data_IF_325482501751
#
_entry.id   IF_325482501751
#
_cell.length_a   1.000
_cell.length_b   1.000
_cell.length_c   1.000
_cell.angle_alpha   90.00
_cell.angle_beta   90.00
_cell.angle_gamma   90.00
#
_symmetry.space_group_name_H-M   'P 1'
#
loop_
_entity.id
_entity.type
_entity.pdbx_description
1 polymer ?
#
# COMPACT_ATOMS: atom_id res chain seq x y z
N UNK A 1 9.59 19.34 -8.07
CA UNK A 1 10.56 19.02 -6.64
C UNK A 1 10.58 17.49 -6.54
N UNK A 2 11.12 16.64 -6.99
CA UNK A 2 11.08 15.26 -6.30
C UNK A 2 11.63 14.96 -4.90
N UNK A 3 10.69 15.64 -4.69
CA UNK A 3 11.65 14.84 -2.73
C UNK A 3 11.49 13.19 -2.53
N UNK A 4 12.66 13.21 -2.19
CA UNK A 4 13.72 12.10 -1.92
C UNK A 4 13.27 11.43 -1.12
N UNK A 5 12.42 10.57 -1.10
CA UNK A 5 11.75 9.43 -0.44
C UNK A 5 12.78 8.87 0.61
N UNK A 6 12.97 9.57 1.89
CA UNK A 6 13.46 9.06 3.14
C UNK A 6 13.17 8.11 3.74
N UNK A 7 13.54 7.17 3.35
CA UNK A 7 13.22 5.44 4.23
C UNK A 7 13.73 5.40 5.22
N UNK A 8 13.46 5.63 6.29
CA UNK A 8 14.08 4.84 7.91
C UNK A 8 14.29 3.66 7.97
N UNK A 9 15.03 3.22 9.39
CA UNK A 9 14.96 1.84 9.36
C UNK A 9 13.72 0.88 10.01
N UNK A 10 12.51 1.99 10.05
CA UNK A 10 11.40 1.14 10.48
C UNK A 10 10.36 1.47 9.52
N UNK A 11 10.43 1.94 8.22
CA UNK A 11 9.91 1.88 6.94
C UNK A 11 10.54 0.77 5.60
N UNK A 12 11.80 0.46 5.94
CA UNK A 12 12.65 -0.88 5.87
C UNK A 12 12.24 -1.89 6.40
N UNK A 13 12.06 -2.35 7.45
CA UNK A 13 11.64 -3.16 8.22
C UNK A 13 10.01 -3.32 8.09
N UNK A 14 9.27 -2.34 8.06
CA UNK A 14 7.65 -2.28 7.24
C UNK A 14 7.23 -3.27 6.15
N UNK A 15 8.61 -2.69 5.37
CA UNK A 15 8.62 -2.91 3.81
C UNK A 15 9.04 -4.50 3.46
N UNK A 16 10.02 -5.23 4.54
CA UNK A 16 10.34 -6.62 4.31
C UNK A 16 9.04 -7.48 5.12
N UNK A 17 9.01 -6.46 6.29
CA UNK A 17 7.16 -7.47 6.97
C UNK A 17 6.06 -7.93 5.93
N UNK A 18 5.90 -6.84 5.00
CA UNK A 18 4.92 -6.62 4.01
C UNK A 18 5.19 -7.78 2.97
N UNK A 19 6.52 -7.82 2.84
CA UNK A 19 6.87 -8.88 2.00
C UNK A 19 7.09 -10.20 2.25
N UNK A 20 7.32 -10.41 3.88
CA UNK A 20 7.35 -11.57 4.36
C UNK A 20 6.27 -12.89 3.84
N UNK A 21 6.89 -14.42 3.67
CA UNK A 21 6.28 -15.47 3.33
C UNK A 21 7.11 -16.38 4.20
N UNK A 22 5.80 -16.68 5.50
CA UNK A 22 4.70 -16.58 5.82
C UNK A 22 4.71 -14.90 6.53
N UNK A 23 3.66 -14.13 6.69
CA UNK A 23 3.53 -13.13 7.61
C UNK A 23 3.94 -13.36 9.13
N UNK A 24 5.23 -12.54 9.15
CA UNK A 24 5.79 -12.72 10.46
C UNK A 24 5.36 -11.58 11.02
N UNK A 25 4.02 -11.46 12.24
CA UNK A 25 3.83 -11.00 12.62
C UNK A 25 2.98 -9.97 12.38
N UNK A 26 1.61 -9.75 12.79
CA UNK A 26 0.66 -8.49 12.00
C UNK A 26 1.22 -7.09 11.88
N UNK A 27 1.21 -6.40 10.80
CA UNK A 27 1.58 -5.46 10.29
C UNK A 27 0.51 -4.65 10.72
N UNK A 28 1.08 -3.35 11.60
CA UNK A 28 0.26 -2.52 11.95
C UNK A 28 -0.30 -1.10 11.37
N UNK A 29 -1.44 -0.83 11.05
CA UNK A 29 -1.84 0.23 10.39
C UNK A 29 -1.01 1.46 10.55
N UNK A 30 -0.82 1.66 11.40
CA UNK A 30 -0.14 3.05 11.83
C UNK A 30 1.40 2.84 10.62
N UNK A 31 2.12 2.15 10.82
CA UNK A 31 3.17 1.93 10.02
C UNK A 31 3.33 1.49 8.88
N UNK A 32 1.96 1.08 7.77
CA UNK A 32 1.99 0.99 6.96
C UNK A 32 1.49 2.80 6.32
N UNK A 33 1.03 3.50 7.27
CA UNK A 33 0.50 4.82 6.85
C UNK A 33 1.85 5.43 6.78
N UNK A 34 2.91 5.68 7.67
CA UNK A 34 3.76 6.38 8.23
C UNK A 34 4.82 6.23 6.92
N UNK A 35 4.87 4.21 6.33
CA UNK A 35 5.63 4.35 5.52
C UNK A 35 5.20 4.45 4.35
N UNK A 36 3.49 5.00 3.57
CA UNK A 36 3.38 5.52 2.76
C UNK A 36 3.23 7.13 2.85
N UNK A 37 3.32 7.45 3.79
CA UNK A 37 3.61 8.99 3.87
C UNK A 37 5.00 9.59 3.20
N UNK A 38 5.70 8.50 3.54
CA UNK A 38 6.77 8.40 3.38
C UNK A 38 7.52 8.68 2.45
N UNK A 39 6.71 7.72 1.39
CA UNK A 39 7.16 7.22 -0.37
C UNK A 39 6.17 8.17 -1.13
N UNK A 40 4.80 8.52 -0.38
CA UNK A 40 4.30 9.23 -1.65
C UNK A 40 3.17 10.37 -1.10
N UNK A 41 2.08 10.39 -1.85
CA UNK A 41 0.81 11.60 -0.94
C UNK A 41 0.07 10.64 -0.63
N UNK A 42 -0.32 10.81 0.87
CA UNK A 42 -1.49 9.98 1.51
C UNK A 42 -2.50 10.59 1.83
N UNK A 43 -3.82 10.97 1.38
CA UNK A 43 -5.12 11.49 1.52
C UNK A 43 -5.89 10.61 2.07
N UNK A 44 -6.98 11.13 3.48
CA UNK A 44 -8.02 10.36 4.02
C UNK A 44 -8.89 10.95 3.33
N UNK A 45 -9.76 10.37 2.82
CA UNK A 45 -11.40 10.28 2.15
C UNK A 45 -12.77 10.30 3.25
N UNK A 46 -13.00 10.93 2.69
CA UNK A 46 -14.16 11.24 3.55
C UNK A 46 -15.15 9.57 4.20
N UNK A 47 -14.97 8.38 3.49
CA UNK A 47 -15.35 7.51 3.86
C UNK A 47 -14.73 6.28 4.45
N UNK A 48 -13.49 7.08 5.57
CA UNK A 48 -12.26 6.57 6.10
C UNK A 48 -11.29 5.61 5.33
N UNK A 49 -11.59 5.40 4.05
CA UNK A 49 -10.71 4.94 2.99
C UNK A 49 -9.39 5.85 2.63
N UNK A 50 -7.99 5.39 2.48
CA UNK A 50 -7.13 5.97 2.45
C UNK A 50 -6.41 6.42 0.82
N UNK A 51 -6.59 7.19 0.42
CA UNK A 51 -5.80 7.47 -1.18
C UNK A 51 -4.20 7.81 -0.97
N UNK A 52 -3.40 6.67 -1.73
CA UNK A 52 -2.40 7.05 -1.67
C UNK A 52 -1.81 7.49 -3.34
N UNK A 53 -1.23 8.30 -3.70
CA UNK A 53 -0.20 8.49 -4.66
C UNK A 53 1.02 8.05 -4.58
N UNK A 54 1.55 7.00 -5.52
CA UNK A 54 2.89 7.10 -5.95
C UNK A 54 3.60 6.90 -6.93
N UNK A 55 4.22 7.74 -7.16
CA UNK A 55 5.13 8.45 -8.37
C UNK A 55 3.43 8.01 -9.76
N UNK A 56 3.37 7.03 -10.53
CA UNK A 56 2.25 7.16 -11.82
C UNK A 56 0.89 6.04 -10.82
N UNK A 57 1.12 5.28 -9.98
CA UNK A 57 0.47 4.77 -9.12
C UNK A 57 -0.70 5.15 -8.40
N UNK A 58 -2.06 5.19 -8.39
CA UNK A 58 -2.91 5.60 -7.59
C UNK A 58 -3.65 4.41 -6.63
N UNK A 59 -3.54 4.62 -5.34
CA UNK A 59 -4.63 2.79 -5.50
C UNK A 59 -5.33 3.75 -3.45
N UNK A 60 -6.46 3.03 -3.57
CA UNK A 60 -7.16 3.74 -2.41
C UNK A 60 -7.29 1.94 -1.79
N UNK A 61 -6.93 2.41 -0.76
CA UNK A 61 -6.48 1.46 0.72
C UNK A 61 -7.87 1.58 1.41
N UNK A 62 -8.77 0.18 2.27
CA UNK A 62 -9.68 0.86 3.20
C UNK A 62 -8.90 0.46 4.39
N UNK A 63 -9.60 1.19 5.31
CA UNK A 63 -9.17 1.26 6.73
C UNK A 63 -8.95 -0.39 7.33
N UNK A 64 -8.21 -0.49 7.76
CA UNK A 64 -8.99 -1.66 8.39
C UNK A 64 -9.70 -1.98 9.83
N UNK A 65 -10.60 -2.77 10.09
CA UNK A 65 -10.97 -2.92 11.20
C UNK A 65 -10.54 -2.72 12.60
N UNK A 66 -9.30 -3.25 12.61
CA UNK A 66 -8.25 -2.84 13.80
C UNK A 66 -6.95 -2.09 13.76
N UNK A 67 -6.03 -2.55 14.48
CA UNK A 67 -4.83 -2.02 14.72
C UNK A 67 -4.01 -2.23 13.42
N UNK A 68 -4.20 -3.88 12.88
CA UNK A 68 -3.48 -4.59 11.73
C UNK A 68 -3.67 -4.74 10.81
N UNK A 69 -3.38 -4.43 10.49
CA UNK A 69 -3.66 -4.60 8.35
C UNK A 69 -4.26 -6.17 7.85
N UNK A 70 -5.21 -5.93 7.09
CA UNK A 70 -5.95 -7.45 7.18
C UNK A 70 -5.04 -7.79 5.74
N UNK A 71 -5.16 -9.28 5.34
CA UNK A 71 -4.03 -9.91 4.17
C UNK A 71 -4.48 -9.33 2.84
N UNK A 72 -6.08 -9.10 2.38
CA UNK A 72 -6.03 -7.98 1.61
C UNK A 72 -5.23 -7.07 1.10
N UNK A 73 -5.13 -6.10 2.36
CA UNK A 73 -4.51 -4.43 2.08
C UNK A 73 -3.33 -4.96 2.16
N UNK A 74 -3.03 -5.90 2.76
CA UNK A 74 -1.28 -6.70 2.22
C UNK A 74 -0.82 -7.03 1.04
N UNK A 75 -1.97 -7.57 0.34
CA UNK A 75 -1.72 -8.30 -1.15
C UNK A 75 -1.41 -6.83 -2.03
N UNK A 76 -2.23 -5.68 -1.56
CA UNK A 76 -2.67 -4.78 -2.32
C UNK A 76 -1.11 -4.13 -2.16
N UNK A 77 -1.33 -3.54 -1.28
CA UNK A 77 0.31 -3.02 -0.61
C UNK A 77 1.40 -3.77 -1.24
N UNK A 78 1.38 -4.69 -1.39
CA UNK A 78 2.79 -5.88 -2.01
C UNK A 78 3.07 -5.41 -3.51
N UNK A 79 1.40 -5.06 -4.13
CA UNK A 79 1.55 -5.01 -5.72
C UNK A 79 1.74 -3.50 -6.02
N UNK A 80 0.89 -2.83 -5.37
CA UNK A 80 1.16 -0.77 -5.22
C UNK A 80 3.18 -1.03 -4.97
N UNK A 81 3.89 -1.43 -3.87
CA UNK A 81 4.83 -1.30 -3.33
C UNK A 81 5.95 -1.63 -4.59
N UNK A 82 5.22 -3.35 -5.37
CA UNK A 82 6.57 -3.46 -6.19
C UNK A 82 6.39 -2.83 -7.53
N UNK A 83 5.38 -2.39 -7.80
CA UNK A 83 5.43 -1.53 -9.04
C UNK A 83 5.87 -0.04 -9.16
N UNK A 84 5.93 0.66 -7.63
CA UNK A 84 7.00 1.44 -7.70
C UNK A 84 8.11 1.22 -7.47
N UNK A 85 8.68 0.05 -7.43
CA UNK A 85 10.01 -0.32 -6.79
C UNK A 85 10.66 0.07 -6.12
N UNK A 86 9.81 -0.33 -4.97
CA UNK A 86 10.14 -0.69 -3.14
C UNK A 86 10.37 -1.83 -2.76
N UNK A 87 9.73 -3.27 -3.94
CA UNK A 87 10.08 -4.23 -3.57
C UNK A 87 11.87 -5.37 -3.22
N UNK A 88 11.70 -5.09 -2.04
CA UNK A 88 13.33 -5.77 -1.63
C UNK A 88 13.67 -6.56 -3.02
N UNK A 89 14.67 -6.37 -2.82
CA UNK A 89 15.64 -7.60 -3.71
C UNK A 89 15.51 -9.37 -3.48
N UNK A 90 14.51 -9.86 -4.70
CA UNK A 90 14.52 -11.24 -4.72
C UNK A 90 13.05 -11.52 -4.32
N UNK A 91 12.29 -10.82 -4.03
CA UNK A 91 10.66 -10.74 -4.28
C UNK A 91 9.91 -10.95 -5.57
N UNK A 92 9.17 -11.84 -5.70
CA UNK A 92 9.06 -12.42 -6.90
C UNK A 92 7.76 -10.93 -7.43
N UNK A 93 8.08 -10.17 -8.88
CA UNK A 93 6.81 -9.20 -8.91
C UNK A 93 5.02 -10.16 -9.06
N UNK A 94 4.91 -9.73 -8.24
CA UNK A 94 2.98 -10.01 -8.30
C UNK A 94 2.92 -10.24 -9.54
N UNK A 95 2.47 -10.78 -10.09
CA UNK A 95 1.72 -11.11 -11.50
C UNK A 95 0.70 -9.97 -11.80
N UNK A 96 0.58 -9.08 -12.15
CA UNK A 96 -1.04 -8.01 -12.55
C UNK A 96 -2.60 -9.20 -12.84
N UNK A 97 -2.58 -9.48 -12.15
CA UNK A 97 -3.86 -10.30 -12.33
C UNK A 97 -5.62 -9.31 -11.96
N UNK A 98 -5.38 -8.07 -12.94
CA UNK A 98 -6.61 -7.10 -12.99
C UNK A 98 -8.20 -7.60 -13.36
N UNK A 99 -8.33 -9.25 -13.08
CA UNK A 99 -9.86 -9.57 -13.02
C UNK A 99 -10.42 -9.70 -11.76
N UNK A 100 -9.89 -8.91 -10.30
CA UNK A 100 -10.65 -9.11 -9.20
C UNK A 100 -11.57 -7.93 -9.38
N UNK A 101 -12.94 -8.23 -9.45
CA UNK A 101 -14.32 -7.65 -9.15
C UNK A 101 -14.26 -7.89 -8.30
N UNK A 102 -13.95 -6.16 -7.85
CA UNK A 102 -14.51 -5.68 -6.69
C UNK A 102 -15.53 -4.92 -7.12
N UNK A 103 -16.74 -5.65 -7.08
CA UNK A 103 -18.26 -5.67 -6.66
C UNK A 103 -18.53 -4.18 -5.92
N UNK A 104 -18.07 -3.33 -5.79
CA UNK A 104 -18.97 -1.81 -4.94
C UNK A 104 -18.58 -0.46 -5.80
N UNK A 105 -19.94 0.20 -6.12
CA UNK A 105 -19.87 0.66 -6.98
C UNK A 105 -19.61 2.44 -6.48
N UNK A 106 -18.77 3.03 -7.27
CA UNK A 106 -18.67 4.35 -7.77
C UNK A 106 -17.84 4.90 -9.02
N UNK A 107 -17.48 5.60 -9.84
CA UNK A 107 -17.05 6.15 -10.25
C UNK A 107 -17.92 7.28 -11.23
N UNK A 108 -17.99 8.43 -10.51
CA UNK A 108 -18.35 9.42 -11.10
C UNK A 108 -17.47 9.94 -12.04
N UNK A 109 -18.22 10.07 -13.39
CA UNK A 109 -17.30 10.78 -14.83
C UNK A 109 -16.56 12.14 -14.63
N UNK A 110 -15.71 12.04 -15.05
CA UNK A 110 -14.90 13.49 -14.71
C UNK A 110 -15.81 13.82 -15.65
N UNK A 111 -16.21 15.71 -15.64
CA UNK A 111 -16.89 16.44 -16.00
C UNK A 111 -15.98 17.76 -16.52
#
# INVERSE_FOLDING_TARGET
>A
MTIGAHLNNHHRDTVERIFARPPSHNVEWRQVVSLLEAIGTVTEERNGKLKVELGPETEVLPAPHGKDVDTQVLVDLRRMLSQAGYAPPGSDPVEDERSRNYGDSRWGKPT
#
